data_IF_778261069523
#
_entry.id   IF_778261069523
#
_cell.length_a   1.000
_cell.length_b   1.000
_cell.length_c   1.000
_cell.angle_alpha   90.00
_cell.angle_beta   90.00
_cell.angle_gamma   90.00
#
_symmetry.space_group_name_H-M   'P 1'
#
loop_
_entity.id
_entity.type
_entity.pdbx_description
1 polymer ?
#
# COMPACT_ATOMS: atom_id res chain seq x y z
N UNK A 1 0.38 20.26 28.82
CA UNK A 1 -0.81 19.13 28.87
C UNK A 1 -1.82 19.00 28.01
N UNK A 2 -1.34 18.00 27.04
CA UNK A 2 -2.70 18.16 25.76
C UNK A 2 -3.61 16.64 26.13
N UNK A 3 -4.58 16.43 26.44
CA UNK A 3 -5.30 15.28 26.34
C UNK A 3 -5.31 14.61 24.74
N UNK A 4 -4.51 14.04 24.89
CA UNK A 4 -4.54 13.19 23.69
C UNK A 4 -5.75 11.65 24.14
N UNK A 5 -7.05 12.32 23.76
CA UNK A 5 -7.78 11.45 23.54
C UNK A 5 -8.05 10.49 22.79
N UNK A 6 -7.57 9.02 22.94
CA UNK A 6 -7.69 7.93 21.99
C UNK A 6 -8.93 8.29 21.49
N UNK A 7 -9.66 8.72 19.96
CA UNK A 7 -10.93 8.51 19.86
C UNK A 7 -11.54 7.12 20.24
N UNK A 8 -12.35 7.03 21.05
CA UNK A 8 -12.72 6.01 21.60
C UNK A 8 -13.77 5.44 20.55
N UNK A 9 -13.75 4.95 19.56
CA UNK A 9 -13.96 4.35 18.37
C UNK A 9 -13.91 3.03 18.33
N UNK A 10 -14.75 2.12 17.52
CA UNK A 10 -14.18 0.65 16.93
C UNK A 10 -12.90 0.46 16.92
N UNK A 11 -12.04 -0.59 16.86
CA UNK A 11 -10.76 -1.13 16.30
C UNK A 11 -10.86 -2.21 15.61
N UNK A 12 -10.34 -2.11 14.28
CA UNK A 12 -10.11 -3.88 13.73
C UNK A 12 -8.62 -3.97 13.52
N UNK A 13 -8.21 -5.02 13.88
CA UNK A 13 -6.75 -5.36 14.00
C UNK A 13 -6.55 -5.97 12.37
N UNK A 14 -5.61 -5.43 12.17
CA UNK A 14 -4.69 -6.07 10.99
C UNK A 14 -4.21 -7.06 11.15
N UNK A 15 -4.51 -8.03 11.37
CA UNK A 15 -2.97 -9.32 11.59
C UNK A 15 -2.45 -10.00 10.12
N UNK A 16 -2.94 -10.20 8.81
CA UNK A 16 -2.34 -10.75 7.82
C UNK A 16 -2.80 -11.98 7.72
N UNK A 17 -3.93 -12.37 8.45
CA UNK A 17 -4.64 -13.66 8.22
C UNK A 17 -5.93 -13.89 8.35
N UNK A 18 -6.63 -12.77 9.14
CA UNK A 18 -8.18 -12.54 9.40
C UNK A 18 -8.29 -11.16 8.98
N UNK A 19 -9.49 -10.86 8.17
CA UNK A 19 -10.26 -10.04 7.86
C UNK A 19 -11.88 -10.27 7.45
N UNK A 20 -12.81 -10.01 8.10
CA UNK A 20 -13.78 -10.19 7.57
C UNK A 20 -14.61 -9.15 6.31
N UNK A 21 -15.60 -9.50 5.97
CA UNK A 21 -16.07 -8.35 5.17
C UNK A 21 -16.98 -7.13 6.09
N UNK A 22 -17.14 -7.01 7.23
CA UNK A 22 -18.04 -6.48 7.84
C UNK A 22 -17.05 -5.57 8.71
N UNK A 23 -15.51 -6.05 8.60
CA UNK A 23 -14.22 -4.98 9.14
C UNK A 23 -13.85 -4.35 7.99
N UNK A 24 -13.92 -4.60 6.86
CA UNK A 24 -13.62 -3.65 5.83
C UNK A 24 -14.76 -2.93 5.66
N UNK A 25 -15.94 -3.07 5.40
CA UNK A 25 -17.11 -2.17 5.11
C UNK A 25 -16.74 -1.37 6.76
N UNK A 26 -16.49 -1.31 7.51
CA UNK A 26 -16.26 -0.17 9.03
C UNK A 26 -15.33 0.23 8.55
N UNK A 27 -14.03 -0.35 8.13
CA UNK A 27 -12.63 0.85 7.90
C UNK A 27 -12.90 1.88 6.50
N UNK A 28 -14.04 1.43 5.53
CA UNK A 28 -14.09 1.89 4.55
C UNK A 28 -15.28 2.54 4.51
N UNK A 29 -16.59 2.79 5.48
CA UNK A 29 -17.06 4.15 6.13
C UNK A 29 -16.77 4.88 7.09
N UNK A 30 -15.85 4.66 7.79
CA UNK A 30 -14.80 5.54 8.66
C UNK A 30 -15.95 4.88 9.91
N UNK A 31 -16.45 4.31 10.17
CA UNK A 31 -17.00 3.27 11.33
C UNK A 31 -16.26 2.85 12.52
N UNK A 32 -15.09 2.60 12.23
CA UNK A 32 -14.00 2.26 12.81
C UNK A 32 -12.56 2.40 12.21
N UNK A 33 -11.70 2.40 13.08
CA UNK A 33 -10.17 2.86 13.15
C UNK A 33 -9.50 1.51 12.79
N UNK A 34 -8.02 1.36 11.91
CA UNK A 34 -7.53 0.40 12.32
C UNK A 34 -7.05 0.35 13.53
N UNK A 35 -6.32 -0.67 14.11
CA UNK A 35 -5.63 -0.93 15.33
C UNK A 35 -4.19 -0.56 15.42
N UNK A 36 -3.15 -0.73 16.23
CA UNK A 36 -2.24 -0.40 16.44
C UNK A 36 -1.76 -2.27 15.50
N UNK A 37 -0.70 -2.50 14.34
CA UNK A 37 -0.46 -3.34 13.75
C UNK A 37 0.02 -4.25 14.92
N UNK A 38 -0.69 -5.73 14.95
CA UNK A 38 0.20 -6.54 15.25
C UNK A 38 1.37 -6.95 15.26
N UNK A 39 2.34 -6.30 16.33
CA UNK A 39 4.09 -6.81 16.19
C UNK A 39 4.51 -7.62 15.49
N UNK A 40 4.04 -9.51 15.76
CA UNK A 40 4.29 -10.17 15.04
C UNK A 40 4.03 -9.81 13.55
N UNK A 41 2.76 -9.52 13.57
CA UNK A 41 2.20 -9.68 12.08
C UNK A 41 3.70 -8.42 11.10
N UNK A 42 4.15 -7.10 11.76
CA UNK A 42 4.87 -6.38 11.38
C UNK A 42 5.98 -7.22 10.80
N UNK A 43 6.43 -7.71 12.07
CA UNK A 43 7.82 -8.44 12.09
C UNK A 43 7.87 -9.43 10.72
N UNK A 44 6.72 -10.52 10.07
CA UNK A 44 7.05 -11.10 9.29
C UNK A 44 7.00 -10.31 8.09
N UNK A 45 6.16 -9.07 8.09
CA UNK A 45 6.42 -8.07 6.93
C UNK A 45 8.04 -7.72 6.52
N UNK A 46 8.62 -7.86 7.56
CA UNK A 46 10.17 -7.51 8.05
C UNK A 46 10.71 -8.30 7.39
N UNK A 47 10.61 -9.56 7.89
CA UNK A 47 11.51 -10.61 7.29
C UNK A 47 11.10 -11.53 5.94
N UNK A 48 9.83 -10.48 5.35
CA UNK A 48 9.80 -11.30 4.20
C UNK A 48 10.05 -10.04 2.99
N UNK A 49 10.50 -9.12 3.28
CA UNK A 49 11.22 -7.86 2.85
C UNK A 49 12.86 -8.04 2.60
N UNK A 50 13.22 -8.53 4.05
CA UNK A 50 14.46 -8.97 3.91
C UNK A 50 14.99 -9.89 3.31
N UNK A 51 14.25 -10.88 3.04
CA UNK A 51 14.88 -12.56 2.29
C UNK A 51 14.22 -12.02 0.90
N UNK A 52 13.44 -11.41 0.25
CA UNK A 52 13.07 -10.42 -0.73
C UNK A 52 14.61 -9.94 -0.97
N UNK A 53 15.18 -8.87 -0.15
CA UNK A 53 16.58 -8.02 -0.76
C UNK A 53 17.57 -8.64 -0.81
N UNK A 54 17.54 -10.10 0.17
CA UNK A 54 18.76 -11.00 0.14
C UNK A 54 18.72 -11.82 -1.51
N UNK A 55 17.92 -12.36 -1.76
CA UNK A 55 17.44 -13.05 -2.77
C UNK A 55 17.65 -12.20 -4.21
N UNK A 56 17.40 -11.20 -4.12
CA UNK A 56 17.34 -9.96 -5.65
C UNK A 56 19.03 -9.67 -5.68
N UNK A 57 19.32 -9.80 -4.53
CA UNK A 57 21.14 -9.31 -4.60
C UNK A 57 21.63 -10.58 -5.15
N UNK A 58 21.81 -12.13 -5.29
CA UNK A 58 22.09 -12.78 -5.86
C UNK A 58 22.00 -14.08 -6.73
N UNK A 59 20.03 -13.89 -7.15
CA UNK A 59 19.48 -14.44 -7.81
C UNK A 59 18.42 -13.60 -8.97
N UNK A 60 17.69 -14.16 -9.42
CA UNK A 60 16.92 -13.84 -10.96
C UNK A 60 15.05 -13.08 -9.96
N UNK A 61 14.71 -12.53 -9.09
CA UNK A 61 13.10 -12.31 -8.85
C UNK A 61 12.67 -11.65 -9.70
N UNK A 62 11.36 -12.08 -10.54
CA UNK A 62 10.43 -11.78 -10.92
C UNK A 62 9.81 -10.09 -10.57
N UNK A 63 10.25 -9.27 -11.38
CA UNK A 63 9.93 -7.47 -11.11
C UNK A 63 10.36 -6.75 -10.05
N UNK A 64 11.88 -7.91 -9.68
CA UNK A 64 12.60 -6.76 -8.77
C UNK A 64 14.35 -7.11 -9.45
N UNK A 65 14.46 -7.87 -9.66
CA UNK A 65 15.95 -8.30 -10.25
C UNK A 65 15.40 -8.49 -12.01
N UNK A 66 14.38 -8.79 -12.23
CA UNK A 66 14.22 -8.52 -13.67
C UNK A 66 12.73 -7.62 -13.83
N UNK A 67 12.85 -7.29 -15.22
CA UNK A 67 11.11 -6.69 -15.77
C UNK A 67 10.27 -7.70 -15.77
N UNK A 68 8.96 -7.14 -15.75
CA UNK A 68 7.66 -8.10 -16.03
C UNK A 68 6.95 -8.37 -16.91
N UNK A 69 6.01 -9.15 -16.94
CA UNK A 69 5.60 -9.89 -17.85
C UNK A 69 6.20 -10.09 -19.40
N UNK A 70 6.10 -9.42 -20.68
CA UNK A 70 6.81 -9.67 -21.82
C UNK A 70 8.59 -9.77 -21.37
N UNK A 71 9.07 -8.67 -20.56
CA UNK A 71 10.11 -7.92 -19.86
C UNK A 71 10.74 -9.35 -18.61
N UNK A 72 10.00 -10.36 -18.62
CA UNK A 72 10.38 -11.18 -17.47
C UNK A 72 11.84 -11.68 -17.89
N UNK A 73 12.23 -11.74 -18.85
CA UNK A 73 13.88 -12.08 -19.18
C UNK A 73 14.68 -11.34 -19.00
N UNK A 74 14.34 -9.89 -19.20
CA UNK A 74 15.45 -8.80 -18.82
C UNK A 74 15.68 -8.46 -17.83
N UNK A 75 17.38 -8.36 -17.35
CA UNK A 75 17.77 -8.46 -15.90
C UNK A 75 17.82 -7.05 -15.70
N UNK A 76 17.62 -6.34 -14.23
CA UNK A 76 17.58 -5.65 -13.78
C UNK A 76 18.88 -5.37 -12.74
N UNK A 77 19.90 -4.14 -12.83
CA UNK A 77 21.02 -4.05 -12.12
C UNK A 77 20.21 -3.50 -11.11
N UNK A 78 20.92 -4.17 -9.89
CA UNK A 78 20.77 -4.18 -8.32
C UNK A 78 21.00 -2.33 -8.02
N UNK A 79 21.34 -1.63 -8.73
CA UNK A 79 21.65 -0.12 -8.51
C UNK A 79 20.76 0.44 -9.12
N UNK A 80 19.86 0.17 -10.04
CA UNK A 80 18.69 0.17 -10.31
C UNK A 80 17.29 0.83 -9.65
N UNK A 81 17.36 1.79 -8.38
CA UNK A 81 16.88 2.31 -7.62
C UNK A 81 15.43 3.18 -7.92
N UNK A 82 15.58 3.53 -9.42
CA UNK A 82 14.44 3.80 -10.23
C UNK A 82 13.42 2.89 -10.99
N UNK A 83 13.83 1.04 -10.81
CA UNK A 83 13.34 0.12 -11.66
C UNK A 83 11.72 0.28 -10.93
N UNK A 84 11.48 0.59 -9.59
CA UNK A 84 10.20 0.41 -9.00
C UNK A 84 9.06 1.34 -9.00
N UNK A 85 9.69 2.67 -9.50
CA UNK A 85 9.09 3.42 -10.20
C UNK A 85 8.79 3.40 -11.33
N UNK A 86 9.49 3.24 -12.40
CA UNK A 86 9.35 2.87 -13.50
C UNK A 86 8.08 1.82 -13.85
N UNK A 87 8.09 0.67 -12.67
CA UNK A 87 6.94 -0.22 -13.10
C UNK A 87 5.86 0.42 -12.83
N UNK A 88 5.51 1.45 -11.36
CA UNK A 88 4.14 2.04 -10.90
C UNK A 88 3.83 2.56 -12.10
N UNK A 89 4.70 3.55 -12.75
CA UNK A 89 4.51 4.59 -13.83
C UNK A 89 3.89 3.75 -15.07
N UNK A 90 4.41 2.69 -15.63
CA UNK A 90 3.96 2.03 -16.57
C UNK A 90 2.35 1.48 -16.78
N UNK A 91 2.22 1.17 -15.17
CA UNK A 91 1.17 0.10 -14.88
C UNK A 91 0.27 1.25 -14.31
N UNK A 92 0.20 2.49 -14.15
CA UNK A 92 -1.08 3.61 -13.61
C UNK A 92 -1.60 4.17 -15.22
N UNK A 93 -2.05 3.18 -15.58
CA UNK A 93 -3.24 3.42 -16.94
C UNK A 93 -4.42 3.19 -16.81
N UNK A 94 -4.69 3.30 -15.52
CA UNK A 94 -6.65 3.44 -15.16
C UNK A 94 -6.70 5.08 -15.71
N UNK A 95 -8.10 4.77 -16.33
CA UNK A 95 -8.82 5.55 -17.13
C UNK A 95 -10.62 5.91 -16.53
N UNK A 96 -11.30 6.87 -16.52
CA UNK A 96 -12.79 6.93 -16.32
C UNK A 96 -12.52 7.71 -15.16
N UNK A 97 -14.01 8.06 -14.67
CA UNK A 97 -14.12 8.66 -13.07
C UNK A 97 -13.15 7.99 -11.73
N UNK A 98 -13.34 8.78 -10.96
CA UNK A 98 -12.06 8.28 -10.01
C UNK A 98 -13.43 7.33 -9.00
N UNK A 99 -12.88 6.63 -8.71
CA UNK A 99 -13.25 5.31 -7.78
C UNK A 99 -14.28 6.60 -6.58
N UNK A 100 -15.32 5.68 -5.72
CA UNK A 100 -15.67 6.02 -4.80
C UNK A 100 -14.84 6.04 -3.27
N UNK A 101 -15.06 6.92 -2.77
CA UNK A 101 -13.71 6.84 -1.50
C UNK A 101 -13.79 5.62 -0.79
N UNK A 102 -15.44 5.32 -0.66
CA UNK A 102 -15.36 3.63 0.32
C UNK A 102 -14.71 2.94 -0.18
N UNK A 103 -14.73 2.46 -1.49
CA UNK A 103 -14.07 1.27 -2.45
C UNK A 103 -12.51 1.29 -2.24
N UNK A 104 -12.29 2.61 -2.62
CA UNK A 104 -10.70 2.99 -2.23
C UNK A 104 -9.99 2.43 -1.16
N UNK A 105 -10.71 2.98 0.14
CA UNK A 105 -10.28 2.54 1.70
C UNK A 105 -10.89 1.28 1.94
N UNK A 106 -11.99 0.65 1.06
CA UNK A 106 -11.83 -1.18 1.27
C UNK A 106 -10.75 -1.82 1.10
N UNK A 107 -9.97 -1.26 -0.59
CA UNK A 107 -8.89 -1.62 -1.22
C UNK A 107 -7.77 -1.56 -0.31
N UNK A 108 -7.26 -0.06 0.16
CA UNK A 108 -6.59 0.15 1.29
C UNK A 108 -6.82 -1.03 2.56
N UNK A 109 -7.75 -1.04 3.08
CA UNK A 109 -7.35 -2.13 4.24
C UNK A 109 -7.41 -3.27 3.86
N UNK A 110 -7.76 -4.16 2.49
CA UNK A 110 -7.67 -5.39 2.12
C UNK A 110 -5.74 -5.60 1.78
N UNK A 111 -5.58 -4.28 1.04
CA UNK A 111 -3.94 -4.44 0.62
C UNK A 111 -3.19 -4.47 1.86
N UNK A 112 -3.82 -3.65 2.80
CA UNK A 112 -2.72 -3.36 4.29
C UNK A 112 -2.67 -5.03 4.73
N UNK A 113 -3.60 -5.62 4.86
CA UNK A 113 -3.74 -7.08 5.56
C UNK A 113 -2.82 -7.83 4.82
N UNK A 114 -2.99 -8.09 3.42
CA UNK A 114 -2.89 -8.92 2.29
C UNK A 114 -0.71 -8.46 2.38
N UNK A 115 -0.43 -7.42 2.75
CA UNK A 115 1.02 -7.01 2.85
C UNK A 115 1.84 -7.55 4.45
N UNK A 116 0.29 -7.83 5.61
CA UNK A 116 1.02 -7.99 6.89
C UNK A 116 1.17 -9.91 6.80
N UNK A 117 0.32 -10.56 5.91
CA UNK A 117 0.67 -11.61 5.74
C UNK A 117 2.16 -12.20 5.50
N UNK A 118 3.22 -11.44 5.47
CA UNK A 118 4.52 -11.54 4.93
C UNK A 118 4.57 -12.06 3.98
N UNK A 119 4.04 -12.51 2.55
CA UNK A 119 4.58 -12.90 1.60
C UNK A 119 4.91 -12.02 0.24
N UNK A 120 5.05 -10.69 0.55
CA UNK A 120 5.17 -9.40 -0.24
C UNK A 120 6.39 -9.16 -0.91
N UNK A 121 7.62 -9.25 -0.07
CA UNK A 121 8.64 -8.86 -0.03
C UNK A 121 9.08 -7.13 0.04
N UNK A 122 7.95 -6.60 0.98
CA UNK A 122 7.41 -4.94 0.65
C UNK A 122 7.92 -4.54 1.82
N UNK A 123 8.84 -3.30 1.71
CA UNK A 123 8.81 -2.44 2.98
C UNK A 123 8.26 -2.28 4.01
N UNK A 124 8.28 -2.03 5.29
CA UNK A 124 6.80 -2.66 5.62
C UNK A 124 6.90 -1.30 6.04
N UNK A 125 6.89 -0.03 5.65
CA UNK A 125 6.91 1.53 6.00
C UNK A 125 5.70 1.53 4.63
N UNK A 126 5.59 1.16 3.76
CA UNK A 126 3.89 0.74 2.77
C UNK A 126 2.84 0.67 3.68
N UNK A 127 2.89 -0.48 4.87
CA UNK A 127 1.88 -0.86 5.41
C UNK A 127 1.38 0.23 6.34
N UNK A 128 3.01 1.12 7.00
CA UNK A 128 2.57 1.78 8.56
C UNK A 128 1.73 3.20 6.84
N UNK A 129 1.93 3.20 6.03
CA UNK A 129 1.28 4.29 4.93
C UNK A 129 -0.17 3.82 4.81
N UNK A 130 -0.13 2.86 4.45
CA UNK A 130 -1.63 2.55 4.56
C UNK A 130 -2.67 2.66 5.60
N UNK A 131 -2.04 2.58 7.02
CA UNK A 131 -3.04 2.39 7.89
C UNK A 131 -2.86 4.15 8.13
N UNK A 132 -2.22 4.74 8.16
CA UNK A 132 -2.02 6.10 8.09
C UNK A 132 -2.99 5.97 7.65
N UNK A 133 -3.55 6.07 6.07
CA UNK A 133 -4.29 6.81 5.07
C UNK A 133 -5.64 6.11 5.71
N UNK A 134 -5.95 4.96 6.25
CA UNK A 134 -7.39 4.91 7.00
C UNK A 134 -7.42 5.50 7.87
N UNK A 135 -6.40 5.76 8.55
CA UNK A 135 -7.03 6.02 9.96
C UNK A 135 -7.30 7.80 9.77
N UNK A 136 -6.76 8.00 9.35
CA UNK A 136 -6.57 9.63 8.49
C UNK A 136 -8.18 10.08 7.74
N UNK A 137 -8.35 8.83 7.15
CA UNK A 137 -9.50 8.41 6.37
C UNK A 137 -9.65 9.24 4.51
N UNK A 138 -7.46 9.32 4.75
CA UNK A 138 -7.02 9.83 3.10
C UNK A 138 -7.28 8.51 2.16
N UNK A 139 -7.46 9.06 1.00
CA UNK A 139 -7.34 7.90 0.09
C UNK A 139 -6.87 8.47 -1.12
N UNK A 140 -5.70 7.78 -1.78
CA UNK A 140 -5.10 7.95 -3.36
C UNK A 140 -6.30 7.92 -3.99
N UNK A 141 -6.31 8.92 -5.18
CA UNK A 141 -6.92 9.03 -6.73
C UNK A 141 -6.74 8.16 -7.28
N UNK A 142 -7.89 7.19 -7.50
CA UNK A 142 -7.59 5.37 -8.68
C UNK A 142 -8.79 5.96 -9.46
N UNK A 143 -8.62 5.41 -10.15
CA UNK A 143 -9.70 5.64 -11.46
C UNK A 143 -10.33 4.19 -11.79
N UNK A 144 -11.87 3.98 -12.60
CA UNK A 144 -12.66 2.82 -12.64
C UNK A 144 -11.83 1.70 -13.85
N UNK A 145 -12.02 2.19 -14.60
CA UNK A 145 -10.90 1.26 -15.88
C UNK A 145 -9.74 1.21 -16.22
N UNK A 146 -9.53 -0.46 -16.23
CA UNK A 146 -7.97 -0.38 -16.22
C UNK A 146 -7.47 -1.94 -15.67
N UNK A 147 -8.06 -2.46 -15.36
CA UNK A 147 -8.29 -4.09 -14.41
C UNK A 147 -9.00 -4.75 -15.72
N UNK A 148 -7.69 -6.23 -16.09
CA UNK A 148 -7.93 -6.70 -16.29
C UNK A 148 -8.53 -8.48 -15.71
N UNK A 149 -8.67 -8.07 -14.37
CA UNK A 149 -9.13 -9.38 -13.39
C UNK A 149 -8.06 -10.24 -13.23
N UNK A 150 -6.78 -9.92 -13.50
CA UNK A 150 -5.66 -10.78 -13.19
C UNK A 150 -4.77 -10.28 -11.95
N UNK A 151 -5.39 -9.60 -11.89
CA UNK A 151 -4.60 -8.47 -10.63
C UNK A 151 -4.97 -7.27 -10.55
N UNK A 152 -5.04 -6.09 -9.62
CA UNK A 152 -5.39 -4.77 -9.65
C UNK A 152 -4.68 -3.90 -10.05
N UNK A 153 -3.72 -4.04 -10.51
CA UNK A 153 -2.18 -3.50 -11.16
C UNK A 153 -2.58 -1.96 -11.50
N UNK A 154 -2.95 -1.62 -12.02
CA UNK A 154 -3.52 -0.25 -12.31
C UNK A 154 -3.95 0.77 -11.06
N UNK A 155 -5.05 0.07 -10.79
CA UNK A 155 -5.01 0.27 -8.92
C UNK A 155 -3.96 0.61 -7.74
N UNK A 156 -3.64 -0.45 -8.01
CA UNK A 156 -2.37 -0.80 -7.10
C UNK A 156 -0.87 0.55 -7.38
N UNK A 157 -0.76 0.34 -8.59
CA UNK A 157 -0.01 1.09 -9.67
C UNK A 157 -0.11 2.76 -9.13
N UNK A 158 -1.45 3.38 -9.60
CA UNK A 158 -2.25 4.76 -8.90
C UNK A 158 -1.65 4.94 -7.49
N UNK A 159 -2.34 3.73 -6.71
CA UNK A 159 -1.94 3.91 -5.40
C UNK A 159 -0.45 3.78 -4.71
N UNK A 160 0.70 3.49 -5.67
CA UNK A 160 1.81 3.68 -4.92
C UNK A 160 2.26 4.54 -5.74
N UNK A 161 2.27 5.33 -6.88
CA UNK A 161 2.18 6.44 -6.92
C UNK A 161 2.06 7.63 -5.95
N UNK A 162 1.02 7.51 -6.08
CA UNK A 162 -0.01 8.62 -4.51
C UNK A 162 1.35 7.97 -3.39
N UNK A 163 1.39 7.44 -2.74
CA UNK A 163 2.56 7.38 -2.26
C UNK A 163 4.03 7.90 -1.97
N UNK A 164 4.24 7.74 -3.70
CA UNK A 164 5.51 7.83 -3.56
C UNK A 164 5.46 9.76 -3.50
N UNK A 165 4.48 10.53 -3.91
CA UNK A 165 3.91 11.64 -4.01
C UNK A 165 3.77 11.87 -5.56
N UNK A 166 3.54 11.05 -6.47
CA UNK A 166 3.54 11.24 -7.80
C UNK A 166 2.41 11.21 -8.21
N UNK A 167 1.31 10.73 -7.43
CA UNK A 167 -0.24 10.97 -7.65
C UNK A 167 -0.76 11.72 -6.50
N UNK A 168 -2.34 12.14 -7.28
CA UNK A 168 -2.93 12.81 -6.32
C UNK A 168 -3.94 12.16 -5.00
N UNK A 169 -3.92 12.70 -3.94
CA UNK A 169 -4.70 12.01 -2.58
C UNK A 169 -5.96 13.07 -2.03
N UNK A 170 -6.92 12.40 -1.75
CA UNK A 170 -8.14 13.34 -1.35
C UNK A 170 -7.81 12.89 0.12
N UNK A 171 -8.29 13.69 0.99
CA UNK A 171 -8.22 14.04 1.93
C UNK A 171 -9.99 14.78 2.81
N UNK A 172 -10.23 14.30 3.84
CA UNK A 172 -11.15 14.93 4.80
C UNK A 172 -10.89 16.03 5.04
N UNK A 173 -11.64 16.82 5.00
CA UNK A 173 -11.47 18.10 5.98
C UNK A 173 -10.78 17.94 7.16
N UNK A 174 -9.86 18.76 7.39
CA UNK A 174 -8.56 18.52 8.70
C UNK A 174 -7.61 17.50 8.54
N UNK A 175 -8.06 16.73 7.60
CA UNK A 175 -6.52 15.63 7.39
C UNK A 175 -4.88 16.05 6.79
N UNK A 176 -3.88 16.10 7.86
CA UNK A 176 -3.02 16.36 7.20
C UNK A 176 -1.99 16.09 6.04
N UNK A 177 -1.90 16.69 5.00
CA UNK A 177 -1.60 16.04 3.46
C UNK A 177 -0.12 15.70 3.75
N UNK A 178 0.67 16.35 4.85
CA UNK A 178 1.82 16.17 4.50
C UNK A 178 2.35 14.67 5.15
N UNK A 179 1.25 13.98 6.10
CA UNK A 179 2.29 12.95 6.62
C UNK A 179 2.13 11.78 5.60
N UNK A 180 1.22 11.54 4.70
CA UNK A 180 1.30 10.42 3.67
C UNK A 180 2.46 10.88 3.37
N UNK A 181 2.58 11.52 2.52
CA UNK A 181 4.08 12.08 1.17
C UNK A 181 5.20 12.02 2.12
N UNK A 182 5.68 10.94 2.52
CA UNK A 182 7.22 11.44 3.17
C UNK A 182 7.67 9.93 3.74
N UNK A 183 6.86 8.58 3.99
CA UNK A 183 7.29 7.97 4.53
C UNK A 183 8.73 6.73 3.61
N UNK A 184 8.77 7.04 2.11
CA UNK A 184 10.12 6.73 1.46
C UNK A 184 11.10 7.48 1.31
N UNK A 185 11.15 8.98 1.88
CA UNK A 185 12.35 9.64 1.48
C UNK A 185 13.80 9.14 2.13
N UNK A 186 13.57 8.72 3.80
CA UNK A 186 14.12 8.28 4.41
C UNK A 186 15.35 6.78 4.41
N UNK A 187 14.88 5.78 3.52
CA UNK A 187 14.78 4.59 3.88
C UNK A 187 15.19 4.15 1.97
N UNK A 188 16.20 4.95 1.60
CA UNK A 188 16.40 4.32 -0.02
C UNK A 188 16.79 3.16 0.37
#
# INVERSE_FOLDING_TARGET
MLDNGRRAGRRVTLDGTALHTADIAALAERTAHPAEPDPKAFARAEESWETARRLAATGRVYGRSTGVGANRTEDVGAADAEHGLRLLRSHAGAIGDPLPAREVRAMLAVRANQLLAGGAGLHPAVITALLTALDSGAYPVVNEHGAVGTGDLAALAQTGLALAGEHPWTCPPGAARQQLVGAHREHG
#
